data_IF_244122664038
#
_entry.id   IF_244122664038
#
_cell.length_a   1.000
_cell.length_b   1.000
_cell.length_c   1.000
_cell.angle_alpha   90.00
_cell.angle_beta   90.00
_cell.angle_gamma   90.00
#
_symmetry.space_group_name_H-M   'P 1'
#
loop_
_entity.id
_entity.type
_entity.pdbx_description
1 polymer ?
#
# COMPACT_ATOMS: atom_id res chain seq x y z
N UNK A 1 -46.06 -55.12 33.14
CA UNK A 1 -46.68 -53.62 33.16
C UNK A 1 -45.49 -52.50 32.92
N UNK A 2 -43.94 -52.67 33.55
CA UNK A 2 -43.39 -51.77 33.83
C UNK A 2 -42.27 -51.31 31.95
N UNK A 3 -42.51 -52.51 31.60
CA UNK A 3 -41.54 -52.65 30.03
C UNK A 3 -42.41 -51.46 29.16
N UNK A 4 -43.76 -51.64 29.58
CA UNK A 4 -44.84 -50.46 28.27
C UNK A 4 -44.45 -49.19 28.38
N UNK A 5 -44.41 -48.93 30.04
CA UNK A 5 -44.42 -47.64 30.23
C UNK A 5 -43.10 -46.90 29.52
N UNK A 6 -42.28 -47.39 29.49
CA UNK A 6 -40.37 -47.21 29.51
C UNK A 6 -40.15 -46.94 27.94
N UNK A 7 -41.10 -47.95 27.18
CA UNK A 7 -40.79 -47.89 25.35
C UNK A 7 -41.97 -46.07 25.32
N UNK A 8 -43.05 -46.37 25.78
CA UNK A 8 -43.52 -45.09 26.40
C UNK A 8 -43.32 -43.63 26.14
N UNK A 9 -42.41 -43.98 27.50
CA UNK A 9 -41.72 -42.47 27.82
C UNK A 9 -40.24 -42.23 26.80
N UNK A 10 -39.67 -43.19 26.23
CA UNK A 10 -38.87 -42.97 25.01
C UNK A 10 -39.18 -42.54 23.64
N UNK A 11 -40.52 -43.24 23.89
CA UNK A 11 -41.35 -42.84 22.18
C UNK A 11 -41.63 -40.71 22.47
N UNK A 12 -42.19 -40.78 23.58
CA UNK A 12 -42.49 -39.28 23.65
C UNK A 12 -41.23 -38.62 23.66
N UNK A 13 -40.05 -38.40 24.13
CA UNK A 13 -38.84 -37.64 23.95
C UNK A 13 -38.21 -37.91 22.61
N UNK A 14 -38.18 -39.09 21.83
CA UNK A 14 -37.63 -38.57 20.50
C UNK A 14 -39.17 -37.52 19.75
N UNK A 15 -40.35 -37.31 19.79
CA UNK A 15 -40.93 -36.59 19.28
C UNK A 15 -40.69 -35.14 19.69
N UNK A 16 -40.04 -35.09 20.96
CA UNK A 16 -40.27 -33.40 21.25
C UNK A 16 -38.77 -33.27 20.64
N UNK A 17 -37.95 -34.05 20.98
CA UNK A 17 -36.31 -33.58 20.09
C UNK A 17 -36.46 -33.26 18.35
N UNK A 18 -37.72 -34.25 17.70
CA UNK A 18 -37.53 -33.92 16.44
C UNK A 18 -38.41 -32.56 16.27
N UNK A 19 -39.09 -31.81 17.39
CA UNK A 19 -40.28 -31.00 17.13
C UNK A 19 -38.76 -29.70 17.78
N UNK A 20 -38.08 -29.86 18.02
CA UNK A 20 -36.74 -28.97 18.89
C UNK A 20 -35.62 -29.01 17.61
N UNK A 21 -35.22 -29.86 17.16
CA UNK A 21 -34.60 -29.77 15.71
C UNK A 21 -35.68 -29.05 14.98
N UNK A 22 -36.49 -29.48 14.43
CA UNK A 22 -37.63 -28.71 13.60
C UNK A 22 -37.17 -27.34 14.06
N UNK A 23 -38.07 -26.79 15.06
CA UNK A 23 -37.76 -25.07 15.03
C UNK A 23 -36.49 -24.24 15.08
N UNK A 24 -35.59 -25.59 15.46
CA UNK A 24 -34.12 -25.13 15.17
C UNK A 24 -33.73 -24.73 13.97
N UNK A 25 -33.69 -25.27 12.94
CA UNK A 25 -33.89 -25.56 11.52
C UNK A 25 -35.10 -24.44 10.84
N UNK A 26 -35.66 -24.12 11.35
CA UNK A 26 -36.81 -22.91 10.99
C UNK A 26 -36.13 -21.21 11.80
N UNK A 27 -35.54 -21.56 12.50
CA UNK A 27 -34.87 -20.21 13.49
C UNK A 27 -33.59 -20.13 12.81
N UNK A 28 -33.20 -20.66 12.14
CA UNK A 28 -31.90 -21.23 11.09
C UNK A 28 -32.00 -20.11 10.13
N UNK A 29 -33.16 -20.49 9.45
CA UNK A 29 -33.68 -20.40 8.37
C UNK A 29 -33.97 -19.06 8.15
N UNK A 30 -35.00 -18.30 9.30
CA UNK A 30 -35.30 -17.10 9.33
C UNK A 30 -33.57 -16.04 10.16
N UNK A 31 -32.84 -16.56 10.87
CA UNK A 31 -31.22 -16.17 10.77
C UNK A 31 -30.71 -15.64 9.50
N UNK A 32 -30.62 -16.85 8.53
CA UNK A 32 -30.12 -16.83 7.23
C UNK A 32 -30.82 -15.65 6.81
N UNK A 33 -31.99 -15.67 6.19
CA UNK A 33 -32.72 -14.41 5.50
C UNK A 33 -32.53 -13.22 6.38
N UNK A 34 -32.85 -13.13 7.69
CA UNK A 34 -32.18 -11.85 7.89
C UNK A 34 -30.78 -11.46 7.87
N UNK A 35 -30.00 -12.14 7.40
CA UNK A 35 -28.95 -11.76 7.69
C UNK A 35 -28.59 -11.44 6.02
N UNK A 36 -29.22 -11.68 5.27
CA UNK A 36 -29.58 -11.34 3.52
C UNK A 36 -30.33 -10.17 3.64
N UNK A 37 -31.25 -10.25 4.67
CA UNK A 37 -32.18 -8.61 4.22
C UNK A 37 -30.96 -7.49 5.24
N UNK A 38 -30.06 -7.71 5.84
CA UNK A 38 -29.09 -6.42 6.67
C UNK A 38 -27.88 -6.22 5.54
N UNK A 39 -27.33 -7.58 4.87
CA UNK A 39 -26.53 -7.26 3.91
C UNK A 39 -27.00 -6.29 2.75
N UNK A 40 -28.29 -6.53 1.90
CA UNK A 40 -28.72 -5.73 0.44
C UNK A 40 -28.85 -4.38 1.62
N UNK A 41 -29.57 -4.38 2.64
CA UNK A 41 -29.88 -2.59 3.32
C UNK A 41 -28.25 -1.88 3.54
N UNK A 42 -27.33 -2.82 3.90
CA UNK A 42 -25.91 -2.20 4.08
C UNK A 42 -25.64 -1.55 2.54
N UNK A 43 -25.91 -2.62 1.46
CA UNK A 43 -25.30 -2.06 0.21
C UNK A 43 -26.24 -1.25 -0.61
N UNK A 44 -27.67 -1.25 -0.34
CA UNK A 44 -28.17 -0.12 -0.72
C UNK A 44 -27.85 1.17 0.15
N UNK A 45 -27.51 1.27 1.24
CA UNK A 45 -26.93 2.75 2.10
C UNK A 45 -25.31 3.20 1.85
N UNK A 46 -24.91 1.98 1.56
CA UNK A 46 -23.32 2.52 0.80
C UNK A 46 -24.20 3.00 -0.65
N UNK A 47 -24.32 2.47 -1.30
CA UNK A 47 -25.27 2.99 -2.88
C UNK A 47 -25.60 4.29 -2.64
N UNK A 48 -26.26 4.63 -1.90
CA UNK A 48 -26.92 5.69 -1.61
C UNK A 48 -26.19 6.95 -1.15
N UNK A 49 -25.14 6.79 -0.57
CA UNK A 49 -24.40 7.45 0.61
C UNK A 49 -23.02 7.92 -0.96
N UNK A 50 -22.75 6.98 -2.19
CA UNK A 50 -21.70 7.31 -3.43
C UNK A 50 -22.47 7.86 -4.24
N UNK A 51 -23.80 7.62 -4.57
CA UNK A 51 -24.39 8.29 -5.82
C UNK A 51 -25.19 9.98 -4.86
N UNK A 52 -24.56 10.30 -3.59
CA UNK A 52 -25.19 11.59 -2.83
C UNK A 52 -24.05 12.64 -2.76
N UNK A 53 -22.75 11.50 -2.72
CA UNK A 53 -21.39 12.56 -2.93
C UNK A 53 -21.00 12.85 -4.74
N UNK A 54 -21.11 11.39 -5.19
CA UNK A 54 -20.92 11.99 -6.63
C UNK A 54 -22.20 12.75 -7.65
N UNK A 55 -22.79 13.58 -7.03
CA UNK A 55 -24.00 14.40 -7.24
C UNK A 55 -23.40 15.46 -6.79
N UNK A 56 -23.03 16.00 -5.40
CA UNK A 56 -22.38 16.83 -5.11
C UNK A 56 -21.08 17.50 -5.99
N UNK A 57 -19.94 15.92 -6.27
CA UNK A 57 -19.10 16.38 -6.84
C UNK A 57 -19.27 17.04 -8.40
N UNK A 58 -20.13 16.42 -8.86
CA UNK A 58 -21.17 16.68 -10.30
C UNK A 58 -20.95 18.31 -10.07
N UNK A 59 -21.88 19.20 -9.05
CA UNK A 59 -22.31 19.94 -8.98
C UNK A 59 -21.22 20.73 -9.12
N UNK A 60 -20.09 20.54 -7.96
CA UNK A 60 -18.88 21.63 -7.42
C UNK A 60 -18.28 22.01 -8.94
N UNK A 61 -17.93 20.54 -9.54
CA UNK A 61 -17.19 20.75 -11.22
C UNK A 61 -17.98 21.62 -12.00
N UNK A 62 -19.12 21.40 -12.37
CA UNK A 62 -19.61 22.42 -13.20
C UNK A 62 -19.81 23.59 -12.23
N UNK A 63 -19.61 23.76 -11.37
CA UNK A 63 -19.39 25.23 -10.97
C UNK A 63 -17.94 25.94 -10.87
N UNK A 64 -16.77 25.45 -10.86
CA UNK A 64 -15.74 25.01 -11.29
C UNK A 64 -14.80 25.70 -12.47
N UNK A 65 -15.96 24.73 -13.20
CA UNK A 65 -15.70 24.87 -14.89
C UNK A 65 -16.16 26.32 -15.62
N UNK A 66 -17.07 26.99 -14.65
CA UNK A 66 -18.08 28.14 -15.52
C UNK A 66 -17.49 28.85 -14.64
N UNK A 67 -16.57 28.99 -13.11
CA UNK A 67 -16.15 30.31 -12.80
C UNK A 67 -14.30 30.39 -13.50
N UNK A 68 -13.57 29.13 -13.87
CA UNK A 68 -12.64 28.90 -14.79
C UNK A 68 -13.23 29.54 -16.12
N UNK A 69 -14.12 29.66 -16.54
CA UNK A 69 -14.88 30.38 -17.85
C UNK A 69 -14.69 31.55 -17.59
N UNK A 70 -15.23 31.92 -16.38
CA UNK A 70 -15.67 33.39 -16.38
C UNK A 70 -13.63 34.07 -16.08
N UNK A 71 -12.95 33.19 -15.42
CA UNK A 71 -11.79 33.94 -15.18
C UNK A 71 -11.08 34.03 -16.46
N UNK A 72 -10.85 33.12 -17.83
CA UNK A 72 -10.48 33.18 -18.83
C UNK A 72 -11.16 34.34 -19.39
N UNK A 73 -12.29 34.47 -19.27
CA UNK A 73 -12.70 35.95 -20.28
C UNK A 73 -12.44 37.18 -19.80
N UNK A 74 -12.00 36.76 -17.86
CA UNK A 74 -11.75 38.65 -17.59
C UNK A 74 -10.48 38.23 -18.38
N UNK A 75 -9.32 37.13 -17.78
CA UNK A 75 -8.05 37.30 -18.69
C UNK A 75 -7.89 37.99 -19.95
N UNK A 76 -8.48 37.30 -20.56
CA UNK A 76 -9.00 38.10 -22.05
C UNK A 76 -9.19 39.02 -22.50
N UNK A 77 -9.97 39.80 -21.54
CA UNK A 77 -10.57 40.96 -21.38
C UNK A 77 -9.01 41.80 -21.15
N UNK A 78 -8.66 41.22 -19.74
CA UNK A 78 -7.22 42.87 -19.19
C UNK A 78 -6.27 42.27 -20.14
N UNK A 79 -5.65 41.15 -21.21
CA UNK A 79 -4.81 41.10 -22.48
C UNK A 79 -5.01 41.69 -23.42
N UNK A 80 -6.09 42.37 -23.57
CA UNK A 80 -6.98 43.25 -25.02
C UNK A 80 -7.24 44.20 -24.49
N UNK A 81 -7.14 44.85 -23.24
CA UNK A 81 -7.00 46.20 -22.87
C UNK A 81 -5.39 46.71 -22.39
N UNK A 82 -4.77 45.70 -21.92
CA UNK A 82 -3.04 45.82 -21.86
C UNK A 82 -2.63 45.67 -23.86
N UNK A 83 -2.90 46.07 -24.51
CA UNK A 83 -2.66 46.07 -26.08
C UNK A 83 -1.53 44.73 -27.02
N UNK A 84 -2.57 43.29 -26.23
CA UNK A 84 -2.19 42.44 -26.45
C UNK A 84 -3.03 41.93 -27.37
N UNK A 85 -2.24 41.85 -28.76
CA UNK A 85 -3.58 40.77 -30.09
C UNK A 85 -3.85 39.38 -29.84
N UNK A 86 -4.95 39.22 -29.15
CA UNK A 86 -5.54 37.82 -29.40
C UNK A 86 -5.51 37.11 -30.74
N UNK A 87 -4.83 35.54 -30.92
CA UNK A 87 -4.62 35.05 -31.99
C UNK A 87 -5.85 34.04 -31.65
N UNK A 88 -7.05 33.89 -32.33
CA UNK A 88 -7.54 32.89 -32.47
C UNK A 88 -7.10 31.13 -32.65
N UNK A 89 -7.05 30.48 -31.43
CA UNK A 89 -6.70 29.07 -32.15
C UNK A 89 -7.78 28.50 -33.40
N UNK A 90 -7.73 28.16 -34.06
CA UNK A 90 -8.43 27.47 -34.83
C UNK A 90 -8.89 25.80 -34.27
N UNK A 91 -9.57 25.57 -33.23
CA UNK A 91 -10.33 24.60 -33.05
C UNK A 91 -11.27 24.18 -33.56
N UNK A 92 -11.41 23.38 -34.73
CA UNK A 92 -12.34 22.14 -35.24
C UNK A 92 -13.07 21.73 -34.22
N UNK A 93 -14.51 21.79 -34.07
CA UNK A 93 -15.42 21.31 -33.32
C UNK A 93 -15.18 20.10 -32.15
N UNK A 94 -16.24 20.55 -31.32
CA UNK A 94 -16.06 19.91 -29.93
C UNK A 94 -16.04 18.51 -29.90
N UNK A 95 -15.24 17.72 -28.93
CA UNK A 95 -15.93 16.86 -27.64
C UNK A 95 -14.47 16.51 -27.03
N UNK A 96 -14.39 16.96 -25.35
CA UNK A 96 -14.23 16.35 -24.42
C UNK A 96 -12.68 16.61 -23.78
N UNK A 97 -12.06 17.66 -23.78
CA UNK A 97 -11.20 17.88 -22.55
C UNK A 97 -10.72 17.19 -21.56
N UNK A 98 -9.79 16.78 -21.13
CA UNK A 98 -7.94 17.41 -21.66
C UNK A 98 -7.03 16.91 -20.25
N UNK A 99 -6.00 16.49 -21.28
CA UNK A 99 -4.80 16.43 -20.53
C UNK A 99 -4.11 17.60 -20.04
N UNK A 100 -2.92 16.84 -18.77
CA UNK A 100 -1.77 17.61 -18.38
C UNK A 100 -0.80 18.39 -19.21
N UNK A 101 -0.40 18.96 -19.43
CA UNK A 101 1.70 19.30 -19.34
C UNK A 101 1.81 20.42 -18.23
N UNK A 102 3.13 20.34 -17.75
CA UNK A 102 4.33 20.89 -17.76
C UNK A 102 4.27 22.16 -18.94
N UNK A 103 5.22 23.18 -18.59
CA UNK A 103 6.92 23.22 -18.05
C UNK A 103 7.21 24.81 -17.90
N UNK A 104 8.31 24.91 -16.73
CA UNK A 104 9.32 25.49 -16.60
C UNK A 104 9.71 27.26 -17.42
N UNK A 105 10.98 28.21 -16.80
CA UNK A 105 11.89 28.53 -16.22
C UNK A 105 12.29 29.69 -16.06
N UNK A 106 13.18 30.35 -15.19
CA UNK A 106 14.31 31.62 -15.00
C UNK A 106 15.38 31.38 -14.23
N UNK A 107 16.65 31.17 -14.97
CA UNK A 107 17.62 31.51 -14.13
C UNK A 107 18.21 33.01 -13.30
N UNK A 108 18.84 32.91 -12.31
CA UNK A 108 20.23 33.70 -12.62
C UNK A 108 20.90 34.23 -11.38
N UNK A 109 22.39 33.48 -10.96
CA UNK A 109 23.29 34.33 -10.21
C UNK A 109 23.62 34.88 -9.15
N UNK A 110 25.17 35.14 -8.53
CA UNK A 110 25.98 34.41 -7.47
C UNK A 110 26.41 35.61 -6.40
N UNK A 111 27.10 34.75 -5.02
CA UNK A 111 28.20 35.47 -4.35
C UNK A 111 29.18 34.35 -3.15
N UNK A 112 30.29 35.04 -3.26
CA UNK A 112 31.45 34.23 -2.71
C UNK A 112 31.23 34.29 -1.44
N UNK A 113 32.53 33.55 -1.03
CA UNK A 113 34.01 33.51 -0.05
C UNK A 113 33.62 33.10 1.33
N UNK A 114 34.42 32.63 1.82
CA UNK A 114 35.60 32.50 3.29
C UNK A 114 34.65 31.97 4.20
N UNK A 115 35.12 31.01 5.63
CA UNK A 115 36.33 30.71 6.02
C UNK A 115 36.15 30.05 6.99
N UNK A 116 37.45 28.68 7.47
CA UNK A 116 37.86 28.50 8.69
C UNK A 116 37.24 28.03 9.78
N UNK A 117 37.50 27.14 10.51
CA UNK A 117 38.67 25.95 10.55
C UNK A 117 38.74 25.55 12.22
N UNK A 118 39.75 24.45 12.34
CA UNK A 118 40.49 23.74 13.58
C UNK A 118 39.35 22.93 14.48
N UNK A 119 39.46 21.82 14.85
CA UNK A 119 40.82 21.21 15.40
C UNK A 119 40.92 20.09 15.66
N UNK A 120 41.60 18.99 15.25
CA UNK A 120 41.99 18.21 15.32
C UNK A 120 42.14 16.92 16.87
N UNK A 121 41.68 15.56 16.56
CA UNK A 121 42.30 15.07 17.60
C UNK A 121 42.38 14.65 18.71
N UNK A 122 42.08 13.20 19.63
CA UNK A 122 43.16 12.39 20.07
C UNK A 122 42.37 10.76 20.19
N UNK A 123 42.54 10.18 20.03
CA UNK A 123 42.78 8.60 20.59
C UNK A 123 43.00 8.24 22.14
N UNK A 124 42.65 7.48 22.61
CA UNK A 124 42.87 5.81 21.87
C UNK A 124 42.82 4.78 23.59
N UNK A 125 42.33 3.37 23.25
CA UNK A 125 42.37 2.42 24.07
C UNK A 125 42.81 2.28 25.45
N UNK A 126 42.50 1.39 26.16
CA UNK A 126 42.63 -0.09 25.66
C UNK A 126 42.34 -1.20 26.93
N UNK A 127 41.60 -1.89 27.15
CA UNK A 127 41.87 -2.96 27.92
C UNK A 127 41.12 -3.04 29.31
N UNK A 128 40.16 -4.05 29.41
CA UNK A 128 40.50 -5.27 30.08
C UNK A 128 40.63 -5.11 31.32
N UNK A 129 39.46 -6.07 32.34
CA UNK A 129 38.87 -7.43 32.57
C UNK A 129 38.19 -8.03 33.55
N UNK A 130 38.06 -9.43 33.16
CA UNK A 130 37.20 -9.94 33.85
C UNK A 130 35.66 -10.31 33.16
N UNK A 131 34.90 -11.19 32.51
CA UNK A 131 35.22 -12.74 33.00
C UNK A 131 35.16 -13.33 33.92
N UNK A 132 33.66 -13.77 34.48
CA UNK A 132 33.23 -14.98 35.48
C UNK A 132 31.74 -15.02 35.08
N UNK A 133 30.69 -15.50 34.23
CA UNK A 133 30.01 -16.43 34.48
C UNK A 133 29.63 -17.09 33.17
N UNK A 134 30.09 -18.22 32.47
CA UNK A 134 29.54 -18.29 31.45
C UNK A 134 30.25 -20.05 31.32
N UNK A 135 29.77 -20.45 32.55
CA UNK A 135 29.63 -22.07 32.58
C UNK A 135 28.49 -22.52 33.51
N UNK A 136 27.74 -23.16 33.01
CA UNK A 136 26.25 -23.68 33.40
C UNK A 136 25.30 -22.88 32.90
N UNK A 137 25.01 -23.11 31.67
CA UNK A 137 23.79 -23.44 30.74
C UNK A 137 23.72 -24.00 29.59
N UNK A 138 24.82 -25.11 29.16
CA UNK A 138 25.07 -25.53 28.32
C UNK A 138 24.54 -26.93 27.89
N UNK A 139 23.30 -27.62 29.11
CA UNK A 139 22.82 -28.42 28.70
C UNK A 139 21.36 -28.70 28.47
N UNK A 140 20.55 -27.75 27.79
CA UNK A 140 19.07 -28.71 27.72
C UNK A 140 19.09 -27.37 26.75
N UNK A 141 20.23 -28.09 25.51
CA UNK A 141 20.18 -27.99 24.21
C UNK A 141 20.47 -29.26 23.10
N UNK A 142 19.23 -29.97 23.65
CA UNK A 142 19.21 -31.00 23.08
C UNK A 142 17.66 -32.06 23.29
N UNK A 143 16.97 -32.18 21.99
CA UNK A 143 15.21 -32.66 22.58
C UNK A 143 14.27 -31.67 22.40
N UNK A 144 14.73 -30.76 21.21
CA UNK A 144 13.34 -30.13 20.25
C UNK A 144 13.38 -29.84 18.92
N UNK A 145 14.18 -30.65 18.42
CA UNK A 145 14.60 -30.67 17.01
C UNK A 145 14.19 -31.43 16.33
N UNK A 146 13.30 -32.03 15.84
CA UNK A 146 12.70 -32.95 14.63
C UNK A 146 11.17 -32.33 13.94
N UNK A 147 10.86 -31.48 13.99
CA UNK A 147 9.94 -30.62 12.99
C UNK A 147 10.17 -29.75 11.95
N UNK A 148 11.26 -29.66 11.97
CA UNK A 148 11.51 -27.80 10.91
C UNK A 148 11.99 -28.20 9.54
N UNK A 149 11.59 -29.06 8.67
CA UNK A 149 12.84 -29.67 7.61
C UNK A 149 12.24 -28.41 6.01
N UNK A 150 13.18 -28.24 5.65
CA UNK A 150 13.51 -27.25 4.37
C UNK A 150 13.20 -25.70 3.94
N UNK A 151 13.70 -24.48 4.50
CA UNK A 151 13.34 -23.89 4.01
C UNK A 151 15.13 -22.77 3.67
N UNK A 152 16.15 -23.68 4.27
CA UNK A 152 17.49 -23.27 3.95
C UNK A 152 18.46 -23.38 2.71
N UNK A 153 17.67 -23.35 1.50
CA UNK A 153 18.82 -23.65 0.30
C UNK A 153 18.27 -23.19 -0.66
N UNK A 154 16.91 -21.80 -0.44
CA UNK A 154 16.53 -21.17 -1.81
C UNK A 154 17.87 -19.92 -1.81
N UNK A 155 17.81 -19.27 -3.51
CA UNK A 155 18.91 -18.52 -3.59
C UNK A 155 18.16 -17.10 -3.02
N UNK A 156 18.74 -16.67 -2.69
CA UNK A 156 18.60 -14.84 -1.96
C UNK A 156 18.04 -14.14 -3.32
N UNK A 157 16.98 -14.02 -3.87
CA UNK A 157 16.89 -13.00 -5.09
C UNK A 157 15.72 -12.36 -5.03
N UNK A 158 14.99 -11.84 -5.43
CA UNK A 158 14.29 -11.07 -5.83
C UNK A 158 12.18 -11.83 -5.54
N UNK A 159 12.76 -13.39 -6.01
CA UNK A 159 11.51 -14.56 -6.51
C UNK A 159 11.17 -14.56 -4.34
N UNK A 160 11.81 -14.13 -3.68
CA UNK A 160 11.49 -14.46 -2.14
C UNK A 160 10.31 -13.37 -1.50
N UNK A 161 10.40 -12.17 -2.43
CA UNK A 161 9.64 -11.19 -1.81
C UNK A 161 7.97 -11.25 -2.15
N UNK A 162 7.75 -11.00 -1.53
CA UNK A 162 5.80 -10.95 -1.75
C UNK A 162 5.49 -9.95 -2.11
N UNK A 163 5.73 -9.49 -3.47
CA UNK A 163 5.63 -8.00 -3.99
C UNK A 163 3.97 -7.79 -4.69
N UNK A 164 2.85 -7.27 -4.45
CA UNK A 164 1.84 -6.91 -4.65
C UNK A 164 0.91 -5.58 -5.04
N UNK A 165 0.77 -5.85 -6.10
CA UNK A 165 -0.51 -4.28 -6.65
C UNK A 165 -1.53 -4.01 -5.49
N UNK A 166 -1.71 -2.83 -4.66
CA UNK A 166 -2.93 -2.51 -3.79
C UNK A 166 -3.41 -1.08 -3.92
N UNK A 167 -4.28 -0.93 -3.29
CA UNK A 167 -5.33 0.34 -3.62
C UNK A 167 -5.24 1.38 -2.29
N UNK A 168 -5.11 2.21 -2.13
CA UNK A 168 -4.88 2.61 -0.91
C UNK A 168 -5.98 3.44 -0.72
N UNK A 169 -7.26 2.75 -0.04
CA UNK A 169 -8.99 2.66 0.67
C UNK A 169 -8.98 4.12 1.05
N UNK A 170 -7.91 4.44 2.67
CA UNK A 170 -7.79 5.29 2.90
C UNK A 170 -6.53 5.75 3.62
N UNK A 171 -6.49 7.25 3.66
CA UNK A 171 -4.93 7.67 4.30
C UNK A 171 -5.55 8.51 5.43
N UNK A 172 -4.57 8.86 6.27
CA UNK A 172 -5.11 9.37 7.82
C UNK A 172 -3.15 10.14 8.07
N UNK A 173 -3.25 10.97 8.82
CA UNK A 173 -1.90 11.45 9.32
C UNK A 173 -2.13 10.84 10.71
N UNK A 174 -0.53 10.29 10.94
CA UNK A 174 -0.80 9.56 12.18
C UNK A 174 -0.73 10.29 13.37
N UNK A 175 -1.83 9.96 14.74
CA UNK A 175 -2.44 10.46 15.48
C UNK A 175 -1.23 10.88 16.51
N UNK A 176 -0.07 10.15 16.53
CA UNK A 176 1.27 10.44 17.40
C UNK A 176 2.67 10.77 16.29
N UNK A 177 1.98 10.77 15.29
CA UNK A 177 3.35 11.10 14.36
C UNK A 177 3.20 12.44 13.54
N UNK A 178 3.95 13.13 13.15
CA UNK A 178 3.66 14.17 12.21
C UNK A 178 4.23 14.02 10.67
N UNK A 179 5.27 12.75 11.05
CA UNK A 179 6.03 12.41 9.34
C UNK A 179 5.48 11.04 8.28
N UNK A 180 4.12 10.84 9.21
CA UNK A 180 3.66 9.08 8.93
C UNK A 180 2.05 9.24 8.82
N UNK A 181 1.79 9.00 7.52
CA UNK A 181 0.29 8.53 7.06
C UNK A 181 0.09 6.82 7.54
N UNK A 182 -1.22 6.60 8.53
CA UNK A 182 -1.92 5.51 7.86
C UNK A 182 -2.36 5.18 7.18
N UNK A 183 -2.48 4.20 6.63
CA UNK A 183 -3.02 3.74 5.54
C UNK A 183 -3.96 2.06 5.67
N UNK A 184 -5.79 2.53 4.94
CA UNK A 184 -6.01 1.17 4.86
C UNK A 184 -5.56 0.68 3.49
N UNK A 185 -4.91 -0.21 3.00
CA UNK A 185 -4.89 -0.53 1.47
C UNK A 185 -5.50 -1.85 1.34
N UNK A 186 -6.23 -2.09 0.24
CA UNK A 186 -6.59 -3.07 -0.57
C UNK A 186 -5.59 -3.53 -1.22
N UNK A 187 -5.33 -4.88 -1.18
CA UNK A 187 -4.26 -6.15 -1.49
C UNK A 187 -4.99 -7.67 -2.22
N UNK A 188 -6.56 -7.42 -2.12
CA UNK A 188 -6.94 -8.65 -2.79
C UNK A 188 -7.42 -9.39 -1.79
N UNK A 189 -6.87 -9.30 -0.61
CA UNK A 189 -7.23 -10.26 0.35
C UNK A 189 -8.20 -9.70 0.85
N UNK A 190 -8.60 -10.61 1.86
CA UNK A 190 -10.53 -10.57 2.52
C UNK A 190 -10.57 -9.37 3.30
N UNK A 191 -9.42 -8.77 3.60
CA UNK A 191 -9.79 -7.62 4.76
C UNK A 191 -8.60 -6.91 4.40
N UNK A 192 -8.71 -5.22 4.21
CA UNK A 192 -7.63 -3.75 4.21
C UNK A 192 -6.66 -4.79 4.95
N UNK A 193 -5.20 -4.14 4.71
CA UNK A 193 -4.16 -4.05 5.81
C UNK A 193 -3.98 -2.82 6.01
N UNK A 194 -3.25 -2.48 7.52
CA UNK A 194 -3.45 -1.72 7.82
C UNK A 194 -1.91 -0.86 7.14
N UNK A 195 -0.98 -0.22 6.57
CA UNK A 195 0.10 0.45 6.49
C UNK A 195 0.26 1.64 7.25
N UNK A 196 1.63 2.18 7.45
CA UNK A 196 2.48 3.28 8.03
C UNK A 196 3.26 3.52 7.06
N UNK A 197 2.98 4.95 6.67
CA UNK A 197 4.15 5.28 5.65
C UNK A 197 4.90 6.37 6.02
N UNK A 198 5.90 6.95 5.76
CA UNK A 198 7.03 8.09 5.68
C UNK A 198 6.76 9.04 4.94
N UNK A 199 5.54 9.79 4.13
CA UNK A 199 5.42 10.50 2.78
C UNK A 199 4.62 11.74 3.28
N UNK A 200 4.78 12.13 4.79
CA UNK A 200 4.02 13.35 4.60
C UNK A 200 4.58 14.60 4.50
N UNK A 201 6.06 14.46 3.86
CA UNK A 201 6.92 15.28 3.59
C UNK A 201 7.06 15.26 1.77
N UNK A 202 6.57 14.73 1.43
CA UNK A 202 7.09 13.86 -0.20
C UNK A 202 5.39 13.71 -1.15
N UNK A 203 4.21 13.45 -0.69
CA UNK A 203 3.05 12.98 -1.40
C UNK A 203 1.71 13.62 -0.04
N UNK A 204 1.32 15.06 -0.81
CA UNK A 204 -0.01 15.56 0.11
C UNK A 204 -0.85 14.80 0.13
N UNK A 205 -1.84 14.58 1.41
CA UNK A 205 -2.91 13.83 1.71
C UNK A 205 -3.70 13.40 0.21
N UNK A 206 -4.09 14.39 -0.13
CA UNK A 206 -4.92 14.10 -1.41
C UNK A 206 -4.38 12.89 -2.51
N UNK A 207 -3.20 13.21 -2.94
CA UNK A 207 -2.97 11.77 -3.85
C UNK A 207 -2.66 10.52 -3.35
N UNK A 208 -2.72 10.76 -2.04
CA UNK A 208 -2.48 9.10 -1.56
C UNK A 208 -3.91 8.43 -1.12
N UNK A 209 -5.17 9.33 -1.56
CA UNK A 209 -6.20 8.42 -1.97
C UNK A 209 -6.83 7.95 -2.94
N UNK A 210 -7.02 6.87 -3.19
CA UNK A 210 -7.45 5.94 -3.95
C UNK A 210 -6.43 5.70 -5.05
N UNK A 211 -4.81 5.73 -4.47
CA UNK A 211 -4.16 5.50 -5.26
C UNK A 211 -3.51 4.45 -5.33
N UNK A 212 -3.17 3.40 -6.53
CA UNK A 212 -2.81 2.61 -6.71
C UNK A 212 -1.11 2.76 -6.74
N UNK A 213 -0.66 1.22 -5.91
CA UNK A 213 0.64 1.30 -5.02
C UNK A 213 1.07 -0.05 -5.65
N UNK A 214 2.51 -0.19 -5.26
CA UNK A 214 2.94 -1.49 -5.13
C UNK A 214 3.72 -1.85 -3.55
N UNK A 215 3.57 -2.89 -2.71
CA UNK A 215 3.37 -3.01 -1.55
C UNK A 215 4.14 -4.04 -1.31
N UNK A 216 5.25 -4.55 -0.65
CA UNK A 216 6.02 -5.92 0.05
C UNK A 216 5.31 -6.06 1.25
N UNK A 217 4.34 -7.46 1.10
CA UNK A 217 3.06 -7.76 1.99
C UNK A 217 3.80 -9.38 2.56
N UNK A 218 5.28 -9.34 2.72
CA UNK A 218 5.49 -10.32 3.81
C UNK A 218 6.83 -10.33 4.20
N UNK A 219 6.91 -8.40 4.50
CA UNK A 219 7.99 -8.16 5.51
C UNK A 219 7.24 -8.62 7.04
N UNK A 220 7.84 -8.99 7.89
CA UNK A 220 7.13 -9.23 9.51
C UNK A 220 6.43 -8.01 9.68
N UNK A 221 5.45 -7.81 10.30
CA UNK A 221 4.91 -6.90 10.87
C UNK A 221 5.51 -5.62 12.02
N UNK A 222 5.24 -4.89 11.74
CA UNK A 222 6.63 -3.74 12.90
C UNK A 222 5.71 -2.49 13.67
N UNK A 223 5.96 -2.56 14.50
CA UNK A 223 4.74 -1.71 15.11
C UNK A 223 5.46 -0.31 15.26
N UNK A 224 4.74 0.87 14.74
CA UNK A 224 5.55 2.05 14.30
C UNK A 224 4.69 3.11 15.22
N UNK A 225 5.04 3.75 15.95
CA UNK A 225 4.34 4.74 16.83
C UNK A 225 2.51 4.10 17.76
N UNK A 226 2.47 3.21 17.61
CA UNK A 226 1.56 2.29 18.53
C UNK A 226 0.64 1.62 17.35
N UNK A 227 0.90 1.97 16.06
CA UNK A 227 -0.18 1.49 14.67
C UNK A 227 1.12 -0.08 14.70
N UNK A 228 0.36 -0.68 14.07
CA UNK A 228 1.31 -2.19 13.40
C UNK A 228 1.07 -1.72 11.80
N UNK A 229 2.00 -1.58 11.31
CA UNK A 229 2.08 -2.15 9.73
C UNK A 229 2.34 -3.03 8.99
N UNK A 230 1.61 -3.54 8.23
CA UNK A 230 1.27 -5.06 7.83
C UNK A 230 2.27 -4.91 6.53
N UNK A 231 2.20 -4.06 5.73
CA UNK A 231 2.85 -4.21 4.58
C UNK A 231 3.79 -2.90 4.34
N UNK A 232 4.85 -2.37 3.58
CA UNK A 232 5.70 -1.67 3.01
C UNK A 232 4.97 -0.83 1.94
N UNK A 233 4.98 0.21 1.31
CA UNK A 233 4.31 0.91 0.45
C UNK A 233 6.17 1.02 -0.79
N UNK A 234 6.25 0.60 -1.50
CA UNK A 234 7.42 0.86 -2.80
C UNK A 234 7.74 1.70 -3.47
N UNK A 235 9.08 2.46 -2.92
CA UNK A 235 9.42 3.74 -3.64
C UNK A 235 10.33 3.91 -3.93
N UNK A 236 10.50 4.85 -5.04
CA UNK A 236 12.19 5.21 -5.33
C UNK A 236 12.10 6.12 -4.85
N UNK A 237 13.75 6.31 -4.22
CA UNK A 237 13.79 7.49 -3.42
C UNK A 237 15.17 7.64 -3.61
N UNK A 238 15.64 9.42 -3.29
CA UNK A 238 17.35 9.65 -3.32
C UNK A 238 17.36 10.50 -1.92
N UNK A 239 18.32 10.95 -1.77
CA UNK A 239 18.47 11.70 -0.57
C UNK A 239 17.70 12.82 -0.76
N UNK A 240 16.66 13.46 -1.58
CA UNK A 240 16.39 14.63 -2.09
C UNK A 240 14.82 14.43 -2.00
N UNK A 241 14.10 13.18 -2.51
CA UNK A 241 12.79 12.99 -3.26
C UNK A 241 12.47 11.44 -3.12
N UNK A 242 11.42 11.40 -2.86
CA UNK A 242 10.51 10.40 -2.74
C UNK A 242 9.47 10.17 -3.71
N UNK A 243 9.31 9.13 -4.93
CA UNK A 243 8.26 8.97 -5.49
C UNK A 243 7.55 7.46 -5.11
N UNK A 244 6.12 7.58 -5.02
CA UNK A 244 5.70 5.57 -5.33
C UNK A 244 5.78 5.72 -6.21
N UNK A 245 6.03 4.27 -6.21
CA UNK A 245 5.99 3.42 -7.48
C UNK A 245 4.52 3.35 -8.30
N UNK A 246 4.07 3.76 -9.40
CA UNK A 246 3.08 3.65 -9.85
C UNK A 246 3.13 2.05 -10.89
N UNK A 247 1.98 1.27 -10.70
CA UNK A 247 1.41 -0.21 -11.41
C UNK A 247 0.74 0.32 -12.77
N UNK A 248 1.42 -0.69 -13.71
CA UNK A 248 0.42 -0.36 -14.94
C UNK A 248 -0.99 -0.36 -15.17
N UNK A 249 -1.32 0.64 -15.94
CA UNK A 249 -2.95 0.56 -15.88
C UNK A 249 -3.55 -0.58 -16.00
N UNK A 250 -4.66 -0.42 -15.43
CA UNK A 250 -5.93 -1.74 -15.37
C UNK A 250 -5.09 -3.10 -14.11
N UNK A 251 -4.30 -2.17 -13.46
CA UNK A 251 -3.81 -3.25 -12.78
C UNK A 251 -4.74 -3.03 -11.25
N UNK A 252 -5.14 -4.26 -10.65
CA UNK A 252 -6.19 -4.47 -9.61
C UNK A 252 -5.77 -4.77 -8.36
N UNK A 253 -5.77 -4.25 -7.32
CA UNK A 253 -5.81 -5.07 -5.18
C UNK A 253 -5.50 -6.35 -5.58
N UNK A 254 -4.15 -6.99 -5.52
CA UNK A 254 -3.40 -8.21 -5.67
C UNK A 254 -2.71 -8.79 -5.97
N UNK A 255 -2.73 -8.22 -7.74
CA UNK A 255 -1.84 -8.52 -9.01
C UNK A 255 -0.56 -8.14 -8.42
N UNK A 256 0.36 -9.61 -8.90
CA UNK A 256 1.62 -10.25 -8.23
C UNK A 256 2.48 -9.24 -9.27
N UNK A 257 3.61 -8.61 -8.38
CA UNK A 257 4.48 -8.41 -9.59
C UNK A 257 5.85 -9.59 -10.02
N UNK A 258 5.61 -9.98 -11.52
CA UNK A 258 6.78 -11.11 -11.46
C UNK A 258 8.03 -10.32 -11.93
N UNK A 259 8.94 -11.28 -11.88
CA UNK A 259 10.22 -11.50 -12.55
C UNK A 259 10.23 -12.53 -13.05
N UNK A 260 10.22 -12.40 -14.59
CA UNK A 260 10.35 -13.73 -15.36
C UNK A 260 11.67 -14.34 -15.67
N UNK A 261 12.98 -13.69 -14.88
CA UNK A 261 14.27 -14.10 -14.57
C UNK A 261 14.39 -14.88 -13.76
N UNK A 262 13.41 -14.76 -12.51
CA UNK A 262 13.85 -15.09 -10.76
C UNK A 262 12.88 -16.04 -10.58
N UNK A 263 12.31 -17.13 -11.68
CA UNK A 263 11.19 -17.94 -10.92
C UNK A 263 10.89 -18.20 -9.67
N UNK A 264 10.27 -18.26 -8.90
CA UNK A 264 9.89 -18.61 -7.41
C UNK A 264 8.78 -18.18 -6.61
N UNK A 265 8.58 -19.04 -5.44
CA UNK A 265 7.32 -18.49 -5.00
C UNK A 265 8.29 -17.69 -3.48
N UNK A 266 7.37 -16.86 -3.01
CA UNK A 266 7.20 -15.57 -2.00
C UNK A 266 7.50 -16.45 -0.60
N UNK A 267 8.09 -16.00 0.16
CA UNK A 267 8.32 -16.63 1.55
C UNK A 267 7.38 -16.46 2.11
N UNK A 268 6.67 -16.86 3.06
CA UNK A 268 5.46 -16.95 3.81
C UNK A 268 5.70 -15.78 4.87
N UNK A 269 6.64 -15.34 5.44
CA UNK A 269 6.89 -14.05 6.41
C UNK A 269 8.88 -14.40 6.02
N UNK A 270 8.91 -13.17 5.89
CA UNK A 270 10.71 -12.57 5.42
C UNK A 270 11.38 -13.12 7.16
N UNK A 271 12.27 -13.80 7.50
CA UNK A 271 12.89 -13.68 8.71
C UNK A 271 13.86 -12.54 8.71
N UNK A 272 13.73 -11.71 9.99
CA UNK A 272 14.68 -10.47 10.10
C UNK A 272 15.83 -10.98 10.24
N UNK A 273 16.68 -12.04 11.02
CA UNK A 273 17.66 -12.72 11.32
C UNK A 273 18.08 -13.06 9.81
N UNK A 274 18.33 -12.65 8.75
CA UNK A 274 18.62 -13.64 7.30
C UNK A 274 18.69 -12.18 6.57
N UNK A 275 18.08 -10.89 7.17
CA UNK A 275 18.38 -9.94 6.40
C UNK A 275 18.22 -10.03 4.79
N UNK A 276 17.33 -10.34 4.38
CA UNK A 276 16.96 -10.62 2.63
C UNK A 276 16.68 -9.78 2.07
N UNK A 277 15.43 -8.96 2.79
CA UNK A 277 15.35 -7.86 2.32
C UNK A 277 16.59 -6.76 2.09
N UNK A 278 17.76 -6.73 2.63
CA UNK A 278 18.63 -5.76 2.71
C UNK A 278 20.31 -6.56 1.79
N UNK A 279 19.50 -7.56 1.55
CA UNK A 279 20.72 -8.36 0.13
C UNK A 279 20.12 -8.03 -1.00
N UNK A 280 18.92 -7.92 -1.27
CA UNK A 280 18.16 -7.41 -2.45
C UNK A 280 17.87 -6.16 -2.46
N UNK A 281 17.74 -5.04 -1.39
CA UNK A 281 17.19 -3.96 -1.79
C UNK A 281 18.22 -2.86 -2.54
N UNK A 282 20.14 -3.77 -2.38
CA UNK A 282 20.72 -2.47 -3.49
C UNK A 282 20.76 -2.96 -4.69
N UNK A 283 19.88 -3.99 -4.84
CA UNK A 283 19.99 -4.36 -6.35
C UNK A 283 18.59 -3.79 -7.07
N UNK A 284 17.69 -3.14 -6.38
CA UNK A 284 16.27 -2.61 -6.54
C UNK A 284 16.54 -1.09 -6.87
N UNK A 285 16.45 -0.49 -8.34
CA UNK A 285 16.25 0.37 -9.00
C UNK A 285 15.96 0.75 -10.15
N UNK A 286 15.13 2.23 -10.03
CA UNK A 286 14.78 2.65 -11.59
C UNK A 286 15.96 2.78 -12.39
N UNK A 287 15.30 2.39 -13.75
CA UNK A 287 16.45 2.75 -15.07
C UNK A 287 15.96 4.09 -15.88
N UNK A 288 16.95 4.49 -16.74
CA UNK A 288 16.79 5.44 -17.48
C UNK A 288 15.11 5.89 -18.09
N UNK A 289 14.62 4.92 -18.21
CA UNK A 289 13.22 5.35 -18.40
C UNK A 289 12.05 5.33 -17.33
N UNK A 290 12.46 5.63 -15.72
CA UNK A 290 11.91 5.45 -14.35
C UNK A 290 10.94 4.40 -14.35
N UNK A 291 11.41 2.86 -15.19
CA UNK A 291 11.07 1.76 -14.93
C UNK A 291 11.42 1.04 -13.42
N UNK A 292 11.02 0.14 -12.58
CA UNK A 292 11.08 -0.38 -11.63
C UNK A 292 11.67 -1.30 -12.05
N UNK A 293 13.04 -1.85 -11.87
CA UNK A 293 13.87 -2.87 -11.80
C UNK A 293 14.54 -3.72 -10.87
N UNK A 294 14.81 -5.06 -10.73
CA UNK A 294 15.55 -6.15 -10.27
C UNK A 294 17.26 -6.48 -10.99
N UNK A 295 17.96 -5.85 -10.67
CA UNK A 295 19.30 -6.10 -11.31
C UNK A 295 19.00 -5.82 -12.87
N UNK A 296 18.13 -5.18 -13.46
CA UNK A 296 17.73 -4.71 -14.89
C UNK A 296 16.47 -5.19 -15.85
N UNK A 297 15.72 -6.35 -14.37
CA UNK A 297 14.61 -7.14 -14.51
C UNK A 297 13.21 -6.21 -14.37
N UNK A 298 12.57 -5.68 -15.38
CA UNK A 298 11.03 -4.85 -15.13
C UNK A 298 10.60 -5.40 -13.75
N UNK A 299 9.92 -4.41 -13.10
CA UNK A 299 8.71 -4.96 -12.03
C UNK A 299 7.58 -5.24 -13.45
N UNK A 300 7.53 -6.42 -13.69
CA UNK A 300 5.68 -6.38 -14.54
C UNK A 300 4.67 -6.76 -13.74
N UNK A 301 3.54 -6.44 -14.10
CA UNK A 301 2.23 -6.99 -13.25
C UNK A 301 1.96 -8.03 -15.43
N UNK A 302 1.73 -9.19 -14.69
CA UNK A 302 1.31 -10.04 -16.02
C UNK A 302 0.53 -9.91 -17.31
N UNK A 303 0.35 -9.23 -18.03
CA UNK A 303 -0.68 -8.87 -19.54
C UNK A 303 -1.23 -7.22 -19.07
N UNK A 304 -0.10 -6.63 -18.57
CA UNK A 304 -0.54 -4.84 -17.89
C UNK A 304 0.55 -3.74 -18.55
N UNK A 305 1.51 -4.52 -17.90
CA UNK A 305 3.03 -3.94 -18.56
C UNK A 305 3.75 -3.55 -17.12
N UNK A 306 4.59 -2.59 -17.15
CA UNK A 306 5.72 -2.29 -15.81
C UNK A 306 5.33 -1.01 -15.09
N UNK A 307 5.93 -1.09 -13.86
CA UNK A 307 5.99 -0.05 -12.61
C UNK A 307 6.74 0.75 -12.65
N UNK A 308 6.87 2.00 -12.41
CA UNK A 308 7.39 2.85 -13.27
C UNK A 308 7.43 3.94 -11.96
N UNK A 309 8.44 5.16 -11.47
CA UNK A 309 8.45 6.19 -10.95
C UNK A 309 7.71 7.38 -11.93
N UNK A 310 7.43 8.37 -11.50
CA UNK A 310 7.39 9.40 -12.29
C UNK A 310 8.26 10.21 -12.75
N UNK A 311 9.13 10.22 -12.13
CA UNK A 311 10.47 11.25 -12.34
C UNK A 311 11.70 10.58 -12.56
N UNK A 312 11.80 9.79 -11.54
CA UNK A 312 13.01 9.40 -10.66
C UNK A 312 13.93 8.29 -11.85
N UNK A 313 14.70 8.69 -12.20
CA UNK A 313 15.57 7.75 -13.33
C UNK A 313 16.98 7.29 -12.38
N UNK A 314 17.49 6.05 -12.25
CA UNK A 314 18.84 5.44 -11.57
C UNK A 314 18.49 5.71 -10.50
N UNK A 315 17.32 5.45 -9.62
CA UNK A 315 17.01 5.94 -8.06
C UNK A 315 17.07 4.61 -6.98
N UNK A 316 17.34 4.39 -6.34
CA UNK A 316 17.44 3.43 -4.71
C UNK A 316 16.14 2.76 -4.86
N UNK A 317 15.63 1.78 -4.96
CA UNK A 317 14.06 1.40 -4.31
C UNK A 317 14.17 0.81 -2.90
N UNK A 318 13.21 1.22 -2.31
CA UNK A 318 13.13 1.17 -0.58
C UNK A 318 11.66 0.79 -0.29
#
# INVERSE_FOLDING_TARGET
MIFCRIFKKMATNGAVLKRLEQKGAEADQIIEYLKQQVALLKEKAILQATLREEKKLRVENAKLRKEIEELKQELIQAEIQNGVKQIPFPSGTPLQANSTVSEKVIQSIPMTTVSSGAKEQITGGRAEEKMKEKIEMKEKKEKKQSIAGSADSKPIDVSRLDLRVGCIITARKHPDADSLYVEEIDVGETAPRTVVSGLVNHVPLEQMQNRMVILLCNLKPAKMRGVISQAMVMCASSPEKVEILAPPTGSVPGDRIIFDAFPGEPDKELNPKKKIWEQIQPDLCTNDECVATYKGVPFEVKGKGVCRAQTMTNSGIK
#
